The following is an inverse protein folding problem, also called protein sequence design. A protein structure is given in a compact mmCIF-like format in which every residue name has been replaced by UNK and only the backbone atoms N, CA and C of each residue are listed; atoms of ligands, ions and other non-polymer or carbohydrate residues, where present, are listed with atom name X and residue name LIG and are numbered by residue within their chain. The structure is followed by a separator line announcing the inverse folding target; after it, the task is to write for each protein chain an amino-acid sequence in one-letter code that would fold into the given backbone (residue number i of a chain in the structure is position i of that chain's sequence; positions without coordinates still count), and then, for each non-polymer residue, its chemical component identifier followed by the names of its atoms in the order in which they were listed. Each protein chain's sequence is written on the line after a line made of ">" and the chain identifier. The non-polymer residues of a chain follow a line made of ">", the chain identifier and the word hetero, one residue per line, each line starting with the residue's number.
data_IF_969041873244
#
_entry.id   IF_969041873244
#
_cell.length_a   1.000
_cell.length_b   1.000
_cell.length_c   1.000
_cell.angle_alpha   90.00
_cell.angle_beta   90.00
_cell.angle_gamma   90.00
#
_symmetry.space_group_name_H-M   'P 1'
#
loop_
_entity.id
_entity.type
_entity.pdbx_description
1 polymer ?
#
# COMPACT_ATOMS: atom_id res chain seq x y z
N UNK A 1 13.96 -24.46 66.42
CA UNK A 1 12.64 -24.11 65.41
C UNK A 1 13.94 -23.71 64.52
N UNK A 2 13.29 -24.79 63.44
CA UNK A 2 14.04 -24.44 62.12
C UNK A 2 12.94 -23.24 61.23
N UNK A 3 13.62 -22.82 60.18
CA UNK A 3 14.00 -22.93 59.08
C UNK A 3 14.81 -21.83 58.36
N UNK A 4 16.02 -22.35 57.79
CA UNK A 4 16.53 -20.99 56.62
C UNK A 4 15.89 -21.04 55.20
N UNK A 5 15.83 -19.63 54.30
CA UNK A 5 16.27 -19.18 53.43
C UNK A 5 16.36 -18.39 52.72
N UNK A 6 18.03 -17.81 52.02
CA UNK A 6 17.83 -16.74 51.18
C UNK A 6 17.80 -16.61 49.99
N UNK A 7 17.45 -15.57 48.83
CA UNK A 7 16.87 -15.35 47.60
C UNK A 7 17.51 -13.63 47.21
N UNK A 8 18.54 -13.45 46.40
CA UNK A 8 18.58 -11.69 46.35
C UNK A 8 18.04 -12.21 44.67
N UNK A 9 17.69 -10.64 44.55
CA UNK A 9 18.21 -10.04 43.25
C UNK A 9 18.76 -8.71 43.47
N UNK A 10 19.88 -8.44 42.66
CA UNK A 10 20.16 -7.48 41.78
C UNK A 10 20.53 -6.28 41.96
N UNK A 11 21.62 -5.56 41.34
CA UNK A 11 22.28 -4.07 41.71
C UNK A 11 22.09 -4.06 40.12
N UNK A 12 21.92 -2.27 40.16
CA UNK A 12 22.41 -1.30 38.76
C UNK A 12 21.30 -0.78 37.90
N UNK A 13 20.98 0.36 38.58
CA UNK A 13 20.39 1.66 37.50
C UNK A 13 22.04 1.69 36.89
N UNK A 14 21.71 1.51 35.42
CA UNK A 14 22.33 2.14 34.51
C UNK A 14 22.07 3.81 34.45
N UNK A 15 23.23 4.11 35.01
CA UNK A 15 23.52 5.81 34.50
C UNK A 15 23.90 5.47 33.03
N UNK A 16 23.58 6.94 32.10
CA UNK A 16 23.94 7.41 31.12
C UNK A 16 25.28 8.03 31.21
N UNK A 17 26.32 7.17 30.76
CA UNK A 17 27.75 8.25 30.88
C UNK A 17 27.56 8.74 29.46
N UNK A 18 27.61 10.23 29.54
CA UNK A 18 27.82 10.66 28.15
C UNK A 18 29.35 11.24 28.32
N UNK A 19 29.85 10.58 27.29
CA UNK A 19 31.59 11.00 27.80
C UNK A 19 31.36 12.23 26.33
N UNK A 20 31.91 13.27 26.36
CA UNK A 20 32.03 14.70 25.67
C UNK A 20 33.51 14.20 25.15
N UNK A 21 34.15 14.28 23.97
CA UNK A 21 35.37 14.44 23.28
C UNK A 21 35.24 15.76 22.96
N UNK A 22 36.31 16.50 23.01
CA UNK A 22 36.76 17.75 22.22
C UNK A 22 37.69 17.84 21.55
N UNK A 23 37.57 17.64 20.06
CA UNK A 23 39.57 17.73 19.49
C UNK A 23 38.23 19.45 18.62
N UNK A 24 39.47 20.76 19.00
CA UNK A 24 39.44 21.44 18.14
C UNK A 24 40.05 21.14 16.63
N UNK A 25 39.75 21.30 16.21
CA UNK A 25 39.86 21.56 14.22
C UNK A 25 39.61 22.97 13.72
N UNK A 26 40.43 23.74 13.66
CA UNK A 26 40.80 24.94 12.56
C UNK A 26 40.12 24.59 11.33
N UNK A 27 39.17 25.84 11.02
CA UNK A 27 38.44 25.94 9.98
C UNK A 27 37.27 25.79 10.12
N UNK A 28 36.62 26.88 10.00
CA UNK A 28 34.74 27.05 10.14
C UNK A 28 33.68 26.22 8.59
N UNK A 29 33.46 24.90 9.39
CA UNK A 29 32.64 24.28 8.29
C UNK A 29 31.52 23.48 8.78
N UNK A 30 30.37 23.46 8.64
CA UNK A 30 29.42 22.55 9.59
C UNK A 30 29.53 21.30 8.98
N UNK A 31 29.83 20.57 9.96
CA UNK A 31 29.41 19.16 9.44
C UNK A 31 28.17 18.22 10.15
N UNK A 32 27.27 17.55 9.27
CA UNK A 32 25.83 16.73 9.85
C UNK A 32 26.65 15.61 10.11
N UNK A 33 26.31 15.38 11.45
CA UNK A 33 26.38 14.16 12.33
C UNK A 33 25.37 12.84 12.01
N UNK A 34 25.85 11.81 11.32
CA UNK A 34 24.88 10.98 11.13
C UNK A 34 25.04 9.83 12.49
N UNK A 35 24.24 9.48 12.79
CA UNK A 35 23.84 8.16 13.64
C UNK A 35 24.22 6.88 13.28
N UNK A 36 24.82 6.45 13.68
CA UNK A 36 24.85 4.62 13.36
C UNK A 36 24.68 4.16 14.14
N UNK A 37 23.26 3.02 14.41
CA UNK A 37 22.65 2.06 15.70
C UNK A 37 23.18 0.96 14.62
N UNK A 38 24.48 0.39 15.34
CA UNK A 38 24.56 -0.78 15.04
C UNK A 38 23.96 -1.38 16.34
N UNK A 39 22.79 -2.81 15.89
CA UNK A 39 22.58 -3.92 16.77
C UNK A 39 22.75 -5.07 16.79
N UNK A 40 23.55 -4.95 17.90
CA UNK A 40 24.81 -6.43 18.36
C UNK A 40 23.75 -7.27 18.60
N UNK A 41 23.25 -8.65 17.81
CA UNK A 41 22.39 -9.96 17.97
C UNK A 41 23.66 -10.63 18.66
N UNK A 42 23.01 -11.24 20.23
CA UNK A 42 23.91 -12.44 20.50
C UNK A 42 23.75 -13.36 20.49
N UNK A 43 25.28 -13.99 19.63
CA UNK A 43 25.74 -15.01 19.49
C UNK A 43 25.12 -16.38 20.36
N UNK A 44 24.27 -17.46 19.91
CA UNK A 44 24.28 -18.63 20.64
C UNK A 44 25.58 -19.25 20.81
N UNK A 45 25.85 -19.61 21.93
CA UNK A 45 27.25 -20.43 22.20
C UNK A 45 26.49 -22.25 22.05
N UNK A 46 27.26 -22.67 21.61
CA UNK A 46 26.88 -24.35 21.39
C UNK A 46 28.13 -24.26 22.12
N UNK A 47 28.05 -25.51 23.23
CA UNK A 47 29.04 -25.74 23.76
C UNK A 47 29.18 -27.35 23.62
N UNK A 48 30.54 -27.23 23.21
CA UNK A 48 31.22 -28.79 22.30
C UNK A 48 31.26 -29.43 23.46
N UNK A 49 30.60 -30.80 23.68
CA UNK A 49 31.26 -32.06 24.41
C UNK A 49 32.00 -33.14 23.62
N UNK A 50 32.86 -33.45 23.93
CA UNK A 50 33.92 -34.84 23.11
C UNK A 50 34.03 -35.95 24.00
N UNK A 51 33.63 -36.98 24.21
CA UNK A 51 34.86 -38.04 24.18
C UNK A 51 34.45 -39.35 23.60
N UNK A 52 34.61 -39.43 22.32
CA UNK A 52 35.81 -40.77 22.44
C UNK A 52 35.55 -42.58 22.66
N UNK A 53 35.46 -43.20 21.57
CA UNK A 53 35.02 -44.64 21.77
C UNK A 53 35.02 -44.74 20.49
N UNK A 54 35.98 -45.33 19.81
CA UNK A 54 35.86 -46.26 18.63
C UNK A 54 36.27 -47.74 19.01
N UNK A 55 36.31 -48.95 18.21
CA UNK A 55 36.10 -49.24 16.78
C UNK A 55 35.20 -50.77 16.85
N UNK A 56 35.66 -51.73 15.51
CA UNK A 56 35.42 -51.59 14.22
C UNK A 56 34.61 -52.04 13.36
N UNK A 57 33.77 -52.37 12.53
CA UNK A 57 34.71 -53.11 10.98
C UNK A 57 33.25 -53.33 10.19
N UNK A 58 34.05 -53.19 8.58
CA UNK A 58 34.03 -53.58 7.23
C UNK A 58 32.79 -52.74 6.26
N UNK A 59 32.78 -52.60 5.07
CA UNK A 59 33.86 -52.53 4.06
C UNK A 59 33.01 -52.42 2.84
N UNK A 60 34.31 -52.14 1.61
CA UNK A 60 33.77 -51.66 0.26
C UNK A 60 33.28 -50.68 -0.58
N UNK A 61 33.86 -49.86 -0.96
CA UNK A 61 34.69 -49.65 -1.86
C UNK A 61 34.29 -49.58 -3.43
N UNK A 62 35.01 -48.17 -3.83
CA UNK A 62 35.08 -47.67 -5.51
C UNK A 62 33.71 -47.67 -6.07
N UNK A 63 33.55 -46.48 -7.05
CA UNK A 63 34.45 -46.10 -8.17
C UNK A 63 34.40 -44.75 -9.00
N UNK A 64 35.49 -44.40 -9.40
CA UNK A 64 35.88 -43.06 -10.25
C UNK A 64 36.29 -43.54 -11.57
N UNK A 65 35.35 -42.88 -12.78
CA UNK A 65 35.85 -42.31 -13.61
C UNK A 65 35.07 -41.10 -14.25
N UNK A 66 35.99 -39.58 -14.84
CA UNK A 66 37.01 -39.47 -15.70
C UNK A 66 36.61 -39.09 -17.41
N UNK A 67 36.91 -37.57 -17.43
CA UNK A 67 37.41 -37.07 -18.07
C UNK A 67 36.90 -36.37 -19.54
N UNK A 68 36.85 -35.80 -20.50
CA UNK A 68 37.63 -35.28 -21.54
C UNK A 68 36.93 -33.80 -22.15
N UNK A 69 37.78 -33.13 -22.67
CA UNK A 69 37.97 -31.77 -22.99
C UNK A 69 38.08 -31.84 -24.64
N UNK A 70 37.62 -30.91 -25.29
CA UNK A 70 37.55 -30.40 -26.60
C UNK A 70 37.38 -29.07 -26.80
N UNK A 71 38.16 -28.24 -27.84
CA UNK A 71 38.11 -26.86 -27.90
C UNK A 71 37.78 -26.92 -29.64
N UNK A 72 37.29 -25.48 -29.90
CA UNK A 72 37.36 -24.65 -31.04
C UNK A 72 36.12 -24.76 -32.72
N UNK A 73 35.65 -23.65 -32.64
CA UNK A 73 35.70 -22.98 -34.10
C UNK A 73 34.63 -22.71 -34.44
N UNK A 74 33.52 -21.76 -34.85
CA UNK A 74 33.20 -21.41 -35.86
C UNK A 74 31.54 -21.40 -36.26
N UNK A 75 31.38 -20.26 -36.82
CA UNK A 75 30.21 -19.74 -37.59
C UNK A 75 28.68 -20.08 -37.46
N UNK A 76 28.54 -18.71 -36.94
CA UNK A 76 26.72 -18.69 -37.69
C UNK A 76 25.70 -19.33 -37.73
N UNK A 77 24.63 -19.55 -37.23
CA UNK A 77 23.39 -18.94 -37.52
C UNK A 77 22.74 -18.53 -36.48
N UNK A 78 21.77 -17.56 -37.15
CA UNK A 78 19.71 -17.34 -36.70
C UNK A 78 19.80 -16.66 -34.91
N UNK A 79 19.16 -15.58 -35.64
CA UNK A 79 18.66 -14.42 -34.36
C UNK A 79 17.40 -15.37 -34.12
N UNK A 80 16.86 -15.59 -32.55
CA UNK A 80 15.54 -15.92 -32.70
C UNK A 80 14.48 -15.02 -32.95
N UNK A 81 13.83 -15.28 -34.04
CA UNK A 81 12.64 -14.58 -34.78
C UNK A 81 11.87 -14.50 -33.39
N UNK A 82 11.68 -13.25 -33.06
CA UNK A 82 10.45 -12.48 -31.71
C UNK A 82 9.19 -12.91 -32.78
N UNK A 83 8.29 -14.29 -32.47
CA UNK A 83 7.00 -14.58 -32.94
C UNK A 83 6.24 -13.27 -32.38
N UNK A 84 5.45 -12.26 -33.20
CA UNK A 84 4.83 -11.44 -33.04
C UNK A 84 4.21 -11.62 -32.40
N UNK A 85 3.48 -11.74 -30.88
CA UNK A 85 2.24 -11.43 -30.19
C UNK A 85 0.89 -10.47 -31.46
N UNK A 86 0.27 -11.68 -31.99
CA UNK A 86 -1.23 -10.51 -32.39
C UNK A 86 -1.85 -9.91 -31.39
N UNK A 87 -1.40 -8.19 -31.59
CA UNK A 87 -2.47 -7.59 -31.04
C UNK A 87 -4.05 -7.75 -32.06
N UNK A 88 -4.76 -8.46 -31.62
CA UNK A 88 -6.30 -8.61 -32.20
C UNK A 88 -6.44 -7.36 -31.62
N UNK A 89 -7.48 -7.03 -32.50
CA UNK A 89 -7.80 -5.25 -32.65
C UNK A 89 -8.65 -6.02 -31.40
N UNK A 90 -8.89 -4.99 -30.24
CA UNK A 90 -9.60 -5.38 -29.50
C UNK A 90 -10.74 -4.48 -29.27
N UNK A 91 -11.54 -4.12 -30.39
CA UNK A 91 -13.12 -3.45 -30.52
C UNK A 91 -13.96 -4.46 -31.09
N UNK A 92 -14.93 -4.15 -30.46
CA UNK A 92 -16.33 -4.89 -30.55
C UNK A 92 -17.00 -3.71 -31.78
N UNK A 93 -16.30 -2.48 -31.13
CA UNK A 93 -16.54 -0.87 -31.78
C UNK A 93 -15.76 -0.58 -33.07
N UNK A 94 -16.08 -1.04 -34.29
CA UNK A 94 -15.24 0.19 -35.20
C UNK A 94 -14.93 1.42 -35.32
N UNK A 95 -15.67 2.16 -34.39
CA UNK A 95 -15.75 3.75 -34.51
C UNK A 95 -15.91 4.30 -32.76
N UNK A 96 -14.76 4.88 -32.79
CA UNK A 96 -14.67 5.64 -31.30
C UNK A 96 -15.90 6.50 -30.78
N UNK A 97 -16.46 6.90 -31.96
CA UNK A 97 -17.93 7.71 -30.69
C UNK A 97 -18.80 6.52 -31.02
N UNK A 98 -18.68 4.87 -31.43
CA UNK A 98 -19.95 4.15 -31.55
C UNK A 98 -19.66 3.31 -29.28
N UNK A 99 -18.33 3.18 -29.88
CA UNK A 99 -17.65 3.20 -28.30
C UNK A 99 -17.84 4.29 -27.04
N UNK A 100 -18.37 5.41 -27.26
CA UNK A 100 -17.96 6.26 -26.47
C UNK A 100 -19.65 6.17 -26.18
N UNK A 101 -20.37 6.20 -26.79
CA UNK A 101 -22.25 6.28 -26.74
C UNK A 101 -22.27 5.41 -25.94
N UNK A 102 -21.74 3.99 -26.20
CA UNK A 102 -22.50 2.67 -25.65
C UNK A 102 -21.58 2.39 -23.97
N UNK A 103 -20.69 3.36 -23.79
CA UNK A 103 -20.06 3.55 -22.11
C UNK A 103 -21.05 4.01 -21.69
N UNK A 104 -21.63 5.89 -22.19
CA UNK A 104 -22.34 6.62 -21.61
C UNK A 104 -23.40 6.14 -21.47
N UNK A 105 -24.31 5.34 -22.26
CA UNK A 105 -25.57 4.90 -21.97
C UNK A 105 -25.70 3.46 -20.81
N UNK A 106 -24.48 2.97 -20.93
CA UNK A 106 -24.47 2.06 -19.56
C UNK A 106 -23.78 2.36 -18.51
N UNK A 107 -22.93 3.65 -18.28
CA UNK A 107 -23.12 4.38 -17.18
C UNK A 107 -24.03 4.86 -16.92
N UNK A 108 -25.07 5.41 -17.57
CA UNK A 108 -26.17 6.05 -17.19
C UNK A 108 -27.27 4.58 -16.70
N UNK A 109 -27.32 4.25 -17.13
CA UNK A 109 -28.10 3.22 -16.50
C UNK A 109 -27.59 2.35 -15.46
N UNK A 110 -26.60 2.31 -14.96
CA UNK A 110 -25.82 1.58 -13.83
C UNK A 110 -25.84 2.78 -12.89
N UNK A 111 -25.91 4.13 -13.32
CA UNK A 111 -26.29 5.47 -12.54
C UNK A 111 -27.88 5.37 -11.92
N UNK A 112 -28.45 4.78 -12.69
CA UNK A 112 -30.21 4.55 -11.93
C UNK A 112 -30.39 3.66 -11.22
N UNK A 113 -29.10 2.24 -11.70
CA UNK A 113 -29.53 1.23 -10.63
C UNK A 113 -28.77 0.52 -9.08
N UNK A 114 -27.78 1.62 -9.23
CA UNK A 114 -26.79 1.77 -7.58
C UNK A 114 -27.02 2.84 -7.45
N UNK A 115 -27.73 3.74 -8.00
CA UNK A 115 -27.89 5.46 -6.87
C UNK A 115 -26.57 6.18 -6.79
N UNK A 116 -25.72 5.84 -7.79
CA UNK A 116 -24.68 6.21 -7.86
C UNK A 116 -24.45 7.51 -9.12
N UNK A 117 -23.81 8.44 -8.13
CA UNK A 117 -23.89 9.56 -9.50
C UNK A 117 -22.96 9.17 -10.49
N UNK A 118 -23.43 9.59 -11.61
CA UNK A 118 -22.80 9.63 -13.19
C UNK A 118 -21.08 9.79 -12.98
N UNK A 119 -21.32 11.49 -12.87
CA UNK A 119 -19.84 12.05 -12.75
C UNK A 119 -19.08 10.65 -11.71
N UNK A 120 -19.21 10.38 -11.05
CA UNK A 120 -18.50 9.24 -10.08
C UNK A 120 -17.97 7.97 -11.31
N UNK A 121 -19.04 7.38 -12.01
CA UNK A 121 -18.96 5.87 -12.82
C UNK A 121 -18.06 6.46 -14.13
N UNK A 122 -18.18 7.97 -14.63
CA UNK A 122 -17.61 8.59 -15.62
C UNK A 122 -15.82 8.57 -15.19
N UNK A 123 -15.34 9.28 -14.39
CA UNK A 123 -14.43 9.23 -13.62
C UNK A 123 -13.39 7.96 -13.66
N UNK A 124 -14.36 6.65 -13.07
CA UNK A 124 -14.13 5.77 -12.89
C UNK A 124 -13.79 5.11 -13.87
N UNK A 125 -14.11 4.89 -14.94
CA UNK A 125 -13.64 5.08 -16.49
C UNK A 125 -13.21 4.96 -16.65
N UNK A 126 -12.11 6.24 -16.63
CA UNK A 126 -11.63 7.19 -17.09
C UNK A 126 -10.12 6.65 -16.64
N UNK A 127 -10.12 6.67 -15.27
CA UNK A 127 -9.36 5.97 -14.00
C UNK A 127 -9.37 4.81 -14.69
N UNK A 128 -9.79 3.66 -14.67
CA UNK A 128 -9.72 2.56 -15.31
C UNK A 128 -8.41 2.14 -16.66
N UNK A 129 -9.16 3.35 -17.38
CA UNK A 129 -8.15 3.14 -18.39
C UNK A 129 -6.83 4.28 -18.36
N UNK A 130 -6.60 4.97 -17.73
CA UNK A 130 -5.21 5.44 -16.93
C UNK A 130 -4.00 4.60 -16.52
N UNK A 131 -5.17 3.65 -15.38
CA UNK A 131 -4.07 2.72 -14.94
C UNK A 131 -3.76 1.58 -15.75
N UNK A 132 -4.32 0.81 -16.51
CA UNK A 132 -4.42 0.36 -17.44
C UNK A 132 -3.07 0.73 -18.58
N UNK A 133 -2.74 2.01 -18.89
CA UNK A 133 -1.63 2.86 -19.27
C UNK A 133 -0.38 2.22 -18.55
N UNK A 134 -0.88 3.14 -16.86
CA UNK A 134 0.22 2.52 -16.06
C UNK A 134 0.79 1.57 -16.07
N UNK A 135 0.05 0.25 -15.97
CA UNK A 135 0.33 -1.16 -15.71
C UNK A 135 0.87 -1.77 -17.18
N UNK A 136 0.76 -1.11 -18.64
CA UNK A 136 1.25 -1.61 -19.29
C UNK A 136 3.34 -0.97 -19.42
N UNK A 137 3.43 0.40 -18.79
CA UNK A 137 4.25 0.66 -18.69
C UNK A 137 5.48 0.98 -17.67
N UNK A 138 4.94 1.25 -16.60
CA UNK A 138 5.32 1.12 -15.03
C UNK A 138 6.73 0.06 -15.36
N UNK A 139 7.78 -0.03 -14.86
CA UNK A 139 8.75 -0.82 -13.95
C UNK A 139 8.23 -2.03 -13.26
N UNK A 140 8.15 -3.24 -12.98
CA UNK A 140 7.51 -4.29 -12.19
C UNK A 140 8.50 -3.51 -10.71
N UNK A 141 7.09 -3.82 -9.66
CA UNK A 141 7.47 -3.46 -8.35
C UNK A 141 7.57 -1.39 -8.10
N UNK A 142 8.01 -1.04 -9.27
CA UNK A 142 7.98 0.47 -9.50
C UNK A 142 6.52 1.79 -8.56
N UNK A 143 5.41 1.04 -8.22
CA UNK A 143 4.28 2.00 -8.12
C UNK A 143 3.43 0.90 -6.86
N UNK A 144 2.40 1.55 -6.38
CA UNK A 144 1.32 1.04 -6.05
C UNK A 144 0.34 1.48 -5.75
N UNK A 145 -1.10 1.59 -6.26
CA UNK A 145 -2.18 1.81 -6.01
C UNK A 145 -2.68 2.15 -4.23
N UNK A 146 -3.21 3.64 -4.09
CA UNK A 146 -3.80 3.48 -2.82
C UNK A 146 -5.20 3.92 -2.78
N UNK A 147 -5.42 4.84 -1.44
CA UNK A 147 -6.71 5.47 -1.53
C UNK A 147 -8.10 4.97 -1.73
N UNK A 148 -8.97 6.15 -1.88
CA UNK A 148 -10.24 5.25 -2.39
C UNK A 148 -10.31 4.35 -3.75
N UNK A 149 -9.66 4.49 -4.68
CA UNK A 149 -9.65 3.07 -5.61
C UNK A 149 -9.63 2.08 -5.00
N UNK A 150 -8.41 2.22 -4.08
CA UNK A 150 -7.89 0.48 -4.22
C UNK A 150 -9.37 0.23 -2.95
N UNK A 151 -9.81 1.06 -2.20
CA UNK A 151 -11.27 0.55 -1.66
C UNK A 151 -12.03 0.14 -2.73
N UNK A 152 -12.54 1.22 -3.70
CA UNK A 152 -13.60 0.12 -4.68
C UNK A 152 -13.61 -1.14 -5.31
N UNK A 153 -12.14 -1.12 -5.23
CA UNK A 153 -12.00 -2.63 -5.79
C UNK A 153 -12.44 -3.60 -4.81
N UNK A 154 -12.65 -3.25 -3.59
CA UNK A 154 -12.33 -4.57 -2.52
C UNK A 154 -14.13 -4.07 -1.91
N UNK A 155 -14.57 -3.34 -1.71
CA UNK A 155 -15.82 -3.39 -1.36
C UNK A 155 -16.81 -2.39 -1.94
N UNK A 156 -16.71 -2.58 -3.56
CA UNK A 156 -17.81 -2.03 -4.16
C UNK A 156 -18.52 -0.68 -4.12
N UNK A 157 -19.66 -0.61 -3.92
CA UNK A 157 -20.73 0.28 -3.97
C UNK A 157 -20.48 1.41 -2.63
N UNK A 158 -20.10 0.34 -1.64
CA UNK A 158 -20.23 0.81 -0.27
C UNK A 158 -18.86 1.82 -0.30
N UNK A 159 -18.02 2.08 -0.84
CA UNK A 159 -16.74 2.34 -1.07
C UNK A 159 -17.09 3.94 -1.54
N UNK A 160 -16.92 5.32 0.02
CA UNK A 160 -17.00 6.12 -0.70
C UNK A 160 -16.15 6.53 -2.17
N UNK A 161 -16.83 7.06 -2.48
CA UNK A 161 -16.45 7.86 -4.21
C UNK A 161 -14.43 8.56 -3.97
N UNK A 162 -13.64 8.87 -4.53
CA UNK A 162 -12.63 9.45 -4.54
C UNK A 162 -12.43 9.95 -5.86
N UNK A 163 -12.22 11.28 -5.78
CA UNK A 163 -12.21 12.16 -6.94
C UNK A 163 -10.64 11.73 -7.60
N UNK A 164 -9.85 11.15 -6.66
CA UNK A 164 -8.57 11.34 -7.04
C UNK A 164 -7.95 10.04 -7.24
N UNK A 165 -6.97 9.33 -8.01
CA UNK A 165 -6.00 8.41 -7.99
C UNK A 165 -4.56 9.01 -6.91
N UNK A 166 -4.69 8.22 -5.86
CA UNK A 166 -3.70 8.42 -5.11
C UNK A 166 -2.61 6.92 -5.55
N UNK A 167 -1.56 7.20 -5.82
CA UNK A 167 -0.31 6.38 -5.70
C UNK A 167 0.66 6.54 -4.94
N UNK A 168 1.89 5.42 -4.81
CA UNK A 168 3.15 5.66 -4.21
C UNK A 168 3.81 5.00 -5.64
N UNK A 169 4.71 6.13 -5.92
CA UNK A 169 5.99 6.05 -6.57
C UNK A 169 7.81 5.27 -5.72
N UNK A 170 7.53 4.18 -5.71
CA UNK A 170 8.54 3.05 -5.14
C UNK A 170 10.69 3.12 -5.78
N UNK A 171 10.09 3.70 -7.22
CA UNK A 171 11.37 4.23 -7.81
C UNK A 171 12.02 5.34 -7.52
N UNK A 172 13.39 5.27 -8.03
CA UNK A 172 14.04 6.26 -8.62
C UNK A 172 12.89 7.47 -8.81
N UNK A 173 13.06 8.68 -7.71
CA UNK A 173 11.84 9.88 -8.23
C UNK A 173 12.62 10.74 -9.77
N UNK A 174 13.38 10.25 -10.15
CA UNK A 174 14.11 10.87 -11.66
C UNK A 174 13.55 10.14 -12.59
N UNK A 175 12.99 8.70 -12.25
CA UNK A 175 11.93 8.70 -13.19
C UNK A 175 10.66 8.52 -13.57
N UNK A 176 10.28 9.14 -12.41
CA UNK A 176 8.56 9.52 -12.54
C UNK A 176 8.28 10.18 -13.51
N UNK A 177 8.36 11.56 -13.83
CA UNK A 177 8.26 11.67 -14.77
C UNK A 177 8.25 11.15 -16.47
N UNK A 178 9.56 9.92 -16.89
CA UNK A 178 9.09 9.80 -17.79
C UNK A 178 8.13 8.77 -17.96
N UNK A 179 8.23 7.88 -16.04
CA UNK A 179 6.79 7.05 -16.15
C UNK A 179 6.14 7.68 -17.27
N UNK A 180 5.39 8.86 -16.07
CA UNK A 180 4.03 9.45 -16.51
C UNK A 180 3.88 9.71 -17.69
N UNK A 181 4.87 9.94 -18.64
CA UNK A 181 5.07 10.39 -20.31
C UNK A 181 4.40 9.45 -21.33
N UNK A 182 5.65 8.44 -20.82
CA UNK A 182 4.93 6.80 -21.24
C UNK A 182 3.67 6.41 -20.63
N UNK A 183 3.58 6.78 -19.67
CA UNK A 183 1.66 6.33 -19.66
C UNK A 183 0.66 6.70 -20.54
N UNK A 184 0.68 8.41 -20.58
CA UNK A 184 0.45 9.54 -21.28
C UNK A 184 0.10 8.67 -22.48
N UNK A 185 1.47 8.32 -23.80
CA UNK A 185 2.01 8.33 -24.62
C UNK A 185 1.25 6.74 -25.40
N UNK A 186 0.82 6.05 -24.46
CA UNK A 186 0.45 4.74 -24.74
C UNK A 186 -0.40 4.23 -25.43
N UNK A 187 -0.62 4.02 -26.41
CA UNK A 187 -1.61 3.26 -26.89
C UNK A 187 -2.13 1.96 -26.95
N UNK A 188 -3.51 1.45 -26.27
CA UNK A 188 -3.80 0.53 -25.61
C UNK A 188 -5.02 -0.30 -27.03
N UNK A 189 -5.28 0.54 -28.47
CA UNK A 189 -6.11 0.34 -29.00
C UNK A 189 -7.69 0.26 -28.37
N UNK A 190 -8.15 1.28 -27.71
CA UNK A 190 -9.15 1.11 -26.84
C UNK A 190 -10.10 2.58 -26.99
N UNK A 191 -9.28 3.30 -27.70
CA UNK A 191 -9.72 4.77 -28.29
C UNK A 191 -9.34 5.66 -27.16
N UNK A 192 -9.05 5.59 -26.04
CA UNK A 192 -8.63 6.64 -24.95
C UNK A 192 -7.52 7.28 -25.35
N UNK A 193 -7.21 8.81 -25.06
CA UNK A 193 -6.34 9.33 -25.02
C UNK A 193 -6.08 10.33 -23.66
N UNK A 194 -4.58 10.40 -23.30
CA UNK A 194 -4.17 10.82 -22.46
C UNK A 194 -3.68 11.78 -22.15
N UNK A 195 -4.05 13.28 -21.33
CA UNK A 195 -2.86 14.65 -21.82
C UNK A 195 -2.60 14.80 -19.88
N UNK A 196 -1.45 14.29 -19.96
CA UNK A 196 -0.91 14.68 -18.41
C UNK A 196 0.11 15.80 -18.88
N UNK A 197 -0.70 16.74 -17.70
CA UNK A 197 0.06 17.94 -17.24
C UNK A 197 1.46 18.30 -16.32
N UNK A 198 1.72 19.46 -16.52
CA UNK A 198 2.74 19.26 -15.66
C UNK A 198 2.51 19.17 -14.18
N UNK A 199 2.86 18.22 -13.47
CA UNK A 199 3.56 17.93 -12.23
C UNK A 199 3.64 19.34 -10.88
N UNK A 200 2.44 18.98 -9.88
CA UNK A 200 2.86 20.38 -8.92
C UNK A 200 3.27 19.61 -7.54
N UNK A 201 4.24 19.99 -6.78
CA UNK A 201 4.42 19.34 -5.37
C UNK A 201 3.47 19.58 -4.65
N UNK A 202 3.26 18.44 -3.92
CA UNK A 202 2.00 18.58 -2.79
C UNK A 202 2.50 18.02 -1.52
N UNK A 203 2.31 17.96 -0.50
CA UNK A 203 2.36 17.46 0.70
C UNK A 203 2.50 16.21 0.81
N UNK A 204 3.62 15.71 1.02
CA UNK A 204 3.32 14.02 1.07
C UNK A 204 3.45 13.46 2.27
N UNK A 205 3.35 11.93 2.27
CA UNK A 205 4.08 10.95 3.76
C UNK A 205 5.33 10.77 3.87
N UNK A 206 6.42 11.07 2.84
CA UNK A 206 7.27 11.24 3.99
C UNK A 206 8.93 12.46 3.30
N UNK A 207 9.41 12.42 3.52
CA UNK A 207 10.59 13.84 3.04
C UNK A 207 10.27 14.24 1.39
N UNK A 208 10.24 12.88 0.91
CA UNK A 208 10.56 13.61 -0.68
C UNK A 208 9.35 14.40 -1.28
N UNK A 209 7.92 14.12 -0.34
CA UNK A 209 6.53 14.55 -0.35
C UNK A 209 5.83 14.07 -1.43
N UNK A 210 5.03 14.72 -2.15
CA UNK A 210 4.49 13.98 -2.98
C UNK A 210 4.01 15.12 -4.64
N UNK A 211 3.78 14.74 -5.71
CA UNK A 211 3.47 14.89 -6.89
C UNK A 211 2.00 15.34 -7.25
N UNK A 212 1.41 15.91 -7.98
CA UNK A 212 0.27 16.14 -8.35
C UNK A 212 0.00 16.03 -9.44
N UNK A 213 -0.31 15.39 -10.68
CA UNK A 213 -0.85 15.88 -12.31
C UNK A 213 -2.38 16.11 -12.12
N UNK A 214 -2.18 17.04 -12.62
CA UNK A 214 -3.72 17.43 -13.81
C UNK A 214 -3.47 16.24 -14.79
N UNK A 215 -4.89 15.85 -15.13
CA UNK A 215 -4.91 14.89 -16.22
C UNK A 215 -6.44 14.62 -16.92
N UNK A 216 -6.02 15.05 -18.46
CA UNK A 216 -7.69 15.32 -19.73
C UNK A 216 -7.50 13.78 -19.79
N UNK A 217 -8.43 13.25 -19.75
CA UNK A 217 -8.96 12.04 -20.94
C UNK A 217 -10.00 12.42 -21.80
N UNK A 218 -8.86 11.77 -22.80
CA UNK A 218 -10.18 11.59 -23.84
C UNK A 218 -10.95 10.43 -24.67
N UNK A 219 -12.13 10.48 -25.44
CA UNK A 219 -12.98 9.34 -26.13
C UNK A 219 -13.46 10.02 -27.16
N UNK A 220 -12.97 9.40 -28.50
CA UNK A 220 -13.53 9.88 -29.93
C UNK A 220 -13.18 11.63 -30.04
N UNK A 221 -11.78 11.76 -29.98
CA UNK A 221 -11.61 13.35 -29.78
C UNK A 221 -12.02 14.24 -29.04
N UNK A 222 -12.93 13.93 -28.21
CA UNK A 222 -13.74 14.88 -27.12
C UNK A 222 -13.40 14.54 -25.56
N UNK A 223 -13.15 15.22 -25.01
CA UNK A 223 -12.85 15.46 -23.43
C UNK A 223 -13.98 14.46 -23.10
N UNK A 224 -14.00 13.42 -22.51
CA UNK A 224 -14.53 12.69 -21.49
C UNK A 224 -14.37 13.39 -20.10
N UNK A 225 -13.28 12.91 -19.38
CA UNK A 225 -13.44 13.59 -17.96
C UNK A 225 -11.68 14.42 -17.47
N UNK A 226 -12.06 15.20 -16.62
CA UNK A 226 -11.11 15.70 -15.66
C UNK A 226 -10.19 15.29 -14.59
N UNK A 227 -9.18 14.52 -14.36
CA UNK A 227 -8.94 13.76 -13.08
C UNK A 227 -7.87 14.30 -12.34
N UNK A 228 -7.55 13.82 -11.51
CA UNK A 228 -6.24 14.52 -10.30
C UNK A 228 -5.25 13.05 -10.54
N UNK A 229 -4.38 12.81 -10.56
CA UNK A 229 -3.08 11.69 -10.00
C UNK A 229 -2.35 12.10 -8.99
N UNK A 230 -2.16 12.00 -7.39
CA UNK A 230 -1.79 12.00 -6.40
C UNK A 230 -0.47 11.36 -6.64
N UNK A 231 0.74 11.12 -6.80
CA UNK A 231 1.99 10.40 -6.41
C UNK A 231 2.48 10.87 -5.67
N UNK A 232 2.69 10.31 -4.08
CA UNK A 232 3.68 10.05 -3.40
C UNK A 232 4.71 9.32 -3.54
N UNK A 233 5.59 10.24 -3.52
CA UNK A 233 7.27 10.06 -3.63
C UNK A 233 7.71 8.79 -3.06
N UNK A 234 8.08 7.60 -2.92
CA UNK A 234 8.80 6.86 -1.70
C UNK A 234 9.91 5.62 -2.28
N UNK A 235 11.01 6.40 -2.57
CA UNK A 235 11.70 5.35 -3.20
C UNK A 235 12.63 4.35 -2.43
N UNK A 236 12.24 3.26 -2.48
CA UNK A 236 12.80 2.18 -2.22
C UNK A 236 11.78 1.64 -1.04
N UNK A 237 11.00 2.19 -0.88
CA UNK A 237 9.51 1.60 -0.09
C UNK A 237 9.51 -0.16 -0.94
N UNK A 238 9.71 -0.88 0.27
CA UNK A 238 9.79 -2.33 0.22
C UNK A 238 8.83 -2.71 0.70
N UNK A 239 7.47 -2.53 1.27
CA UNK A 239 6.59 -3.39 2.13
C UNK A 239 5.96 -4.08 0.59
N UNK A 240 5.19 -4.62 1.18
CA UNK A 240 4.58 -5.62 0.15
C UNK A 240 3.61 -4.86 -0.57
N UNK A 241 2.97 -5.38 -1.49
CA UNK A 241 2.23 -4.78 -2.94
C UNK A 241 1.02 -6.12 -2.91
N UNK A 242 -0.15 -6.28 -3.22
CA UNK A 242 -1.01 -6.99 -3.75
C UNK A 242 -1.88 -6.36 -4.87
N UNK A 243 -1.79 -7.80 -6.05
CA UNK A 243 -2.97 -7.63 -7.15
C UNK A 243 -3.96 -7.63 -7.15
N UNK A 244 -4.82 -6.43 -7.57
CA UNK A 244 -5.82 -6.16 -7.10
C UNK A 244 -6.41 -5.96 -8.47
N UNK A 245 -7.39 -6.95 -8.99
CA UNK A 245 -8.75 -6.77 -10.21
C UNK A 245 -9.55 -5.32 -9.93
N UNK A 246 -9.98 -4.85 -10.75
CA UNK A 246 -10.69 -3.46 -10.59
C UNK A 246 -11.75 -4.26 -11.39
N UNK A 247 -12.89 -3.79 -10.78
CA UNK A 247 -14.45 -3.74 -11.59
C UNK A 247 -14.18 -3.44 -12.99
N UNK A 248 -14.50 -4.60 -14.05
CA UNK A 248 -14.88 -4.03 -15.07
C UNK A 248 -15.95 -3.24 -15.44
N UNK A 249 -15.23 -2.45 -16.15
CA UNK A 249 -17.02 -1.09 -16.76
C UNK A 249 -16.81 -1.30 -18.12
N UNK A 250 -15.73 -2.57 -18.62
CA UNK A 250 -16.07 -2.08 -20.54
C UNK A 250 -15.84 -3.85 -20.54
N UNK A 251 -16.59 -4.98 -19.90
CA UNK A 251 -16.48 -5.84 -20.05
C UNK A 251 -17.32 -5.95 -21.64
N UNK A 252 -18.41 -5.06 -21.93
CA UNK A 252 -19.50 -4.78 -22.91
C UNK A 252 -18.54 -4.46 -24.51
N UNK A 253 -17.26 -3.98 -23.89
CA UNK A 253 -16.48 -3.87 -25.22
C UNK A 253 -14.85 -5.00 -25.47
N UNK A 254 -15.21 -5.72 -24.77
CA UNK A 254 -14.28 -6.93 -24.64
C UNK A 254 -13.11 -6.76 -24.48
N UNK A 255 -13.09 -5.46 -23.56
CA UNK A 255 -11.84 -5.02 -22.93
C UNK A 255 -11.56 -6.02 -21.60
N UNK A 256 -10.24 -6.41 -21.26
CA UNK A 256 -10.35 -6.90 -19.68
C UNK A 256 -10.54 -5.92 -18.66
N UNK A 257 -10.62 -6.54 -17.29
CA UNK A 257 -10.75 -6.13 -16.14
C UNK A 257 -9.22 -5.48 -16.30
N UNK A 258 -8.48 -4.87 -15.45
CA UNK A 258 -7.64 -3.94 -14.52
C UNK A 258 -6.95 -4.30 -13.43
N UNK A 259 -5.81 -5.05 -13.81
CA UNK A 259 -5.08 -5.65 -12.77
C UNK A 259 -3.98 -4.40 -12.02
N UNK A 260 -3.99 -4.13 -11.03
CA UNK A 260 -2.90 -2.98 -10.36
C UNK A 260 -2.52 -3.63 -9.24
N UNK A 261 -0.95 -3.52 -8.89
CA UNK A 261 -0.15 -3.42 -7.11
C UNK A 261 -0.90 -2.23 -6.74
N UNK A 262 -1.43 -2.66 -5.33
CA UNK A 262 -2.31 -1.75 -4.67
C UNK A 262 -1.58 -2.09 -2.97
N UNK A 263 -1.61 -0.88 -2.17
CA UNK A 263 -1.22 -1.61 -0.91
C UNK A 263 -1.70 -2.31 -0.40
N UNK A 264 -1.78 -3.62 0.95
CA UNK A 264 -2.66 -4.28 1.07
C UNK A 264 -3.37 -3.42 2.24
N UNK A 265 -4.47 -4.64 2.89
CA UNK A 265 -5.31 -3.55 3.75
C UNK A 265 -4.53 -3.07 4.94
N UNK A 266 -3.89 -3.90 5.54
CA UNK A 266 -3.30 -3.64 6.93
C UNK A 266 -2.44 -2.23 6.47
N UNK A 267 -1.93 -2.56 5.75
CA UNK A 267 -0.91 -1.12 5.15
C UNK A 267 -1.85 0.02 4.82
N UNK A 268 -3.37 -0.18 4.35
CA UNK A 268 -3.98 1.25 4.07
C UNK A 268 -4.95 1.48 5.80
N UNK A 269 -5.16 0.91 6.62
CA UNK A 269 -5.51 1.02 7.83
C UNK A 269 -4.60 1.75 8.44
N UNK A 270 -3.44 1.12 8.59
CA UNK A 270 -2.22 1.86 9.39
C UNK A 270 -1.99 3.63 9.07
N UNK A 271 -2.17 3.32 7.27
CA UNK A 271 -1.87 4.81 7.02
C UNK A 271 -3.33 5.74 7.24
N UNK A 272 -4.37 5.18 7.46
CA UNK A 272 -5.94 5.84 7.74
C UNK A 272 -5.76 6.25 9.37
N UNK A 273 -5.33 5.30 10.40
CA UNK A 273 -5.02 5.77 11.42
C UNK A 273 -3.97 6.72 11.69
N UNK A 274 -3.06 6.86 11.28
CA UNK A 274 -2.35 8.15 10.99
C UNK A 274 -2.93 8.82 10.91
N UNK A 275 -3.19 9.12 9.66
CA UNK A 275 -4.00 10.59 9.06
C UNK A 275 -4.81 10.89 10.03
N UNK A 276 -5.91 9.76 10.82
CA UNK A 276 -6.71 10.17 11.39
C UNK A 276 -5.78 10.53 12.91
N UNK A 277 -5.07 10.47 13.17
CA UNK A 277 -4.25 11.02 14.63
C UNK A 277 -3.41 11.52 14.61
N UNK A 278 -3.06 12.07 13.95
CA UNK A 278 -1.61 13.34 13.82
C UNK A 278 -2.41 14.03 13.88
N UNK A 279 -0.95 15.17 14.53
CA UNK A 279 -0.70 16.52 14.62
C UNK A 279 -0.76 17.32 13.32
N UNK A 280 -2.27 18.06 13.36
CA UNK A 280 -2.42 18.76 11.97
C UNK A 280 -1.73 20.46 12.89
N UNK A 281 -1.29 20.88 13.97
CA UNK A 281 -1.26 21.69 14.52
C UNK A 281 -2.82 22.73 15.07
N UNK A 282 -2.51 24.26 14.69
CA UNK A 282 -3.69 24.62 14.27
C UNK A 282 -4.66 24.80 13.87
N UNK A 283 -4.49 23.83 12.68
CA UNK A 283 -5.71 23.29 11.79
C UNK A 283 -6.24 22.11 12.41
N UNK A 284 -7.39 22.20 12.03
CA UNK A 284 -8.37 21.20 12.98
C UNK A 284 -8.47 20.02 11.86
N UNK A 285 -8.41 19.02 12.29
CA UNK A 285 -8.80 17.69 11.73
C UNK A 285 -9.52 17.42 10.53
N UNK A 286 -9.63 17.29 9.19
CA UNK A 286 -10.39 17.40 8.71
C UNK A 286 -10.42 16.05 7.73
N UNK A 287 -10.49 14.74 8.90
CA UNK A 287 -10.16 13.30 8.19
C UNK A 287 -11.82 12.62 8.94
N UNK A 288 -12.72 13.15 8.85
CA UNK A 288 -14.07 12.20 9.09
C UNK A 288 -14.28 10.89 8.26
N UNK A 289 -13.53 11.43 6.91
CA UNK A 289 -14.12 10.09 5.56
C UNK A 289 -12.41 9.33 6.19
N UNK A 290 -11.51 9.60 6.57
CA UNK A 290 -10.80 8.18 7.24
C UNK A 290 -11.47 7.44 8.51
N UNK A 291 -12.13 7.68 8.75
CA UNK A 291 -13.23 6.93 10.06
C UNK A 291 -14.19 6.47 9.54
N UNK A 292 -14.94 6.90 8.57
CA UNK A 292 -15.60 5.71 7.63
C UNK A 292 -14.73 4.80 7.04
N UNK A 293 -13.81 4.85 6.97
CA UNK A 293 -12.91 4.04 5.57
C UNK A 293 -12.86 2.83 6.72
N UNK A 294 -12.41 3.23 7.50
CA UNK A 294 -11.75 2.41 8.95
C UNK A 294 -12.96 1.53 9.05
N UNK A 295 -13.73 1.75 9.45
CA UNK A 295 -15.34 0.88 10.03
C UNK A 295 -15.48 0.25 9.36
N UNK A 296 -15.39 0.80 7.30
CA UNK A 296 -15.95 0.15 6.32
C UNK A 296 -15.13 -1.25 6.40
N UNK A 297 -13.47 -0.99 6.32
CA UNK A 297 -12.95 -2.06 6.49
C UNK A 297 -12.74 -3.14 7.34
N UNK A 298 -13.06 -2.48 8.44
CA UNK A 298 -13.45 -3.22 9.75
C UNK A 298 -14.59 -4.51 9.03
N UNK A 299 -16.01 -4.00 8.59
CA UNK A 299 -16.83 -4.56 8.17
C UNK A 299 -17.29 -5.16 7.30
N UNK A 300 -16.44 -5.09 6.56
CA UNK A 300 -16.28 -5.65 5.13
C UNK A 300 -16.12 -6.80 4.52
N UNK A 301 -14.39 -6.40 5.38
CA UNK A 301 -12.96 -7.27 5.00
C UNK A 301 -12.04 -7.88 6.37
N UNK A 302 -11.47 -9.07 5.43
CA UNK A 302 -10.97 -9.76 6.71
C UNK A 302 -9.53 -9.10 6.86
N UNK A 303 -9.16 -8.91 8.02
CA UNK A 303 -8.01 -7.74 8.71
C UNK A 303 -7.09 -9.24 9.14
N UNK A 304 -5.57 -8.90 8.91
CA UNK A 304 -4.60 -9.43 9.52
C UNK A 304 -4.84 -9.83 10.65
N UNK A 305 -3.93 -10.71 11.49
CA UNK A 305 -4.00 -11.23 13.00
C UNK A 305 -3.76 -9.97 14.05
N UNK A 306 -3.94 -9.45 15.03
CA UNK A 306 -3.69 -8.55 15.51
C UNK A 306 -2.44 -8.03 15.80
N UNK A 307 -1.33 -8.78 16.08
CA UNK A 307 0.21 -8.56 16.01
C UNK A 307 0.67 -8.14 14.86
N UNK A 308 0.07 -8.74 13.77
CA UNK A 308 0.21 -8.03 12.30
C UNK A 308 0.15 -6.74 11.94
N UNK A 309 -1.59 -6.79 11.85
CA UNK A 309 -1.74 -5.26 11.87
C UNK A 309 -0.78 -4.77 12.91
N UNK A 310 -0.78 -4.06 14.14
CA UNK A 310 0.36 -3.64 15.03
C UNK A 310 1.88 -3.80 14.24
N UNK A 311 2.49 -4.60 14.11
CA UNK A 311 3.71 -4.71 13.32
C UNK A 311 3.50 -3.14 12.12
N UNK A 312 2.60 -3.67 11.16
CA UNK A 312 2.75 -2.35 10.37
C UNK A 312 2.29 -1.04 10.56
N UNK A 313 1.27 -0.95 11.67
CA UNK A 313 1.31 0.22 11.90
C UNK A 313 2.86 1.19 12.58
N UNK A 314 3.18 -0.09 13.68
CA UNK A 314 4.68 0.64 13.96
C UNK A 314 5.63 0.99 12.62
N UNK A 315 5.65 0.24 11.58
CA UNK A 315 6.35 0.68 10.25
C UNK A 315 6.00 2.03 9.83
N UNK A 316 4.34 2.07 9.61
CA UNK A 316 4.00 3.14 9.10
C UNK A 316 4.29 4.63 9.86
N UNK A 317 3.87 4.16 11.06
CA UNK A 317 4.32 5.47 11.74
C UNK A 317 6.02 5.75 12.42
N UNK A 318 7.03 4.54 12.04
CA UNK A 318 8.50 4.98 12.21
C UNK A 318 8.94 5.71 10.82
N UNK A 319 8.23 5.02 9.52
CA UNK A 319 8.45 6.18 8.14
C UNK A 319 8.07 7.44 8.29
N UNK A 320 7.20 7.53 9.56
CA UNK A 320 6.61 8.91 9.38
C UNK A 320 7.55 9.76 10.56
N UNK A 321 7.97 9.10 11.10
CA UNK A 321 8.83 10.12 12.20
C UNK A 321 7.77 10.58 13.62
N UNK A 322 6.50 9.57 13.43
CA UNK A 322 5.85 9.53 14.77
C UNK A 322 5.67 8.76 15.30
N UNK A 323 5.20 8.72 17.11
CA UNK A 323 5.11 8.24 17.56
C UNK A 323 4.19 6.92 17.81
N UNK A 324 4.09 6.05 18.50
CA UNK A 324 3.01 4.77 18.05
C UNK A 324 3.01 4.31 19.96
N UNK A 325 2.38 3.87 20.21
CA UNK A 325 1.10 3.75 19.94
C UNK A 325 0.31 5.45 20.02
N UNK A 326 -0.41 6.21 18.70
CA UNK A 326 -0.84 6.67 18.85
C UNK A 326 -2.20 6.99 19.86
N UNK A 327 -2.71 8.19 20.39
CA UNK A 327 -3.64 8.16 21.07
C UNK A 327 -4.85 8.32 20.20
N UNK A 328 -5.77 7.67 20.48
CA UNK A 328 -7.47 7.89 19.70
C UNK A 328 -8.08 8.95 20.68
N UNK A 329 -8.01 10.07 19.90
CA UNK A 329 -9.06 11.06 20.37
C UNK A 329 -10.73 10.73 20.01
N UNK A 330 -12.00 11.41 20.42
CA UNK A 330 -13.06 11.55 19.94
C UNK A 330 -12.99 12.43 18.49
N UNK A 331 -13.91 12.21 17.64
CA UNK A 331 -14.19 13.13 16.78
C UNK A 331 -14.17 14.64 17.41
N UNK A 332 -13.81 15.84 16.38
CA UNK A 332 -14.91 17.32 17.00
C UNK A 332 -15.64 17.37 16.61
N UNK A 333 -17.00 18.46 17.20
CA UNK A 333 -18.41 18.57 16.69
C UNK A 333 -18.40 18.99 15.24
N UNK A 334 -17.45 19.36 14.69
CA UNK A 334 -17.98 19.52 13.41
C UNK A 334 -17.40 18.56 12.20
N UNK A 335 -16.95 17.43 12.79
CA UNK A 335 -17.53 15.99 11.93
C UNK A 335 -18.75 15.77 11.86
N UNK A 336 -20.27 15.67 12.84
CA UNK A 336 -21.39 15.31 12.92
C UNK A 336 -21.84 15.59 11.52
N UNK A 337 -21.66 16.86 10.60
CA UNK A 337 -22.39 17.09 9.56
C UNK A 337 -21.82 16.26 9.01
N UNK A 338 -20.25 15.98 8.84
CA UNK A 338 -19.76 15.57 7.81
C UNK A 338 -20.06 13.89 7.88
N UNK A 339 -20.22 13.66 8.86
CA UNK A 339 -20.50 11.84 9.29
C UNK A 339 -22.18 11.61 8.85
N UNK A 340 -23.26 12.53 8.53
CA UNK A 340 -24.27 11.74 8.95
C UNK A 340 -24.57 12.16 7.03
N UNK A 341 -23.83 12.95 6.31
CA UNK A 341 -23.14 12.83 4.99
C UNK A 341 -23.00 11.56 4.67
N UNK A 342 -21.86 11.16 5.29
CA UNK A 342 -21.70 9.93 4.64
C UNK A 342 -22.60 8.55 5.08
N UNK A 343 -22.90 8.92 6.30
CA UNK A 343 -23.83 7.85 6.56
C UNK A 343 -25.41 7.67 5.56
N UNK A 344 -25.88 8.92 5.18
CA UNK A 344 -26.81 8.98 4.13
C UNK A 344 -26.08 8.85 2.85
N UNK A 345 -25.08 8.91 2.29
CA UNK A 345 -25.05 8.82 1.12
C UNK A 345 -24.11 7.40 0.67
N UNK A 346 -23.79 6.79 1.62
CA UNK A 346 -22.93 5.41 1.33
C UNK A 346 -23.30 4.29 2.41
N UNK A 347 -24.21 4.70 3.65
CA UNK A 347 -24.38 3.38 4.48
C UNK A 347 -23.71 3.20 5.78
N UNK A 348 -24.14 2.91 6.99
CA UNK A 348 -22.70 3.31 7.75
C UNK A 348 -23.73 2.18 8.91
N UNK A 349 -23.38 1.17 9.32
CA UNK A 349 -23.88 0.16 10.81
C UNK A 349 -24.34 1.39 12.11
N UNK A 350 -23.29 2.65 11.84
CA UNK A 350 -23.03 3.28 12.73
C UNK A 350 -23.76 4.74 12.74
N UNK A 351 -25.11 4.89 12.92
CA UNK A 351 -25.70 6.52 12.40
C UNK A 351 -25.55 7.38 12.97
N UNK A 352 -24.56 7.19 14.56
CA UNK A 352 -24.24 8.34 15.00
C UNK A 352 -22.67 8.45 15.09
N UNK A 353 -22.17 9.68 15.14
CA UNK A 353 -20.46 10.05 15.01
C UNK A 353 -20.26 9.27 16.65
N UNK A 354 -20.77 9.59 16.91
CA UNK A 354 -20.48 9.11 18.88
C UNK A 354 -20.29 7.34 18.55
N UNK A 355 -21.53 6.88 18.64
CA UNK A 355 -22.04 5.43 17.83
C UNK A 355 -20.49 4.52 17.15
N UNK A 356 -20.15 5.49 16.44
CA UNK A 356 -19.13 5.47 15.25
C UNK A 356 -17.61 5.50 15.68
N UNK A 357 -17.68 6.54 16.32
CA UNK A 357 -16.12 6.53 17.49
C UNK A 357 -15.84 5.13 18.42
N UNK A 358 -16.90 4.92 19.54
CA UNK A 358 -17.13 3.82 19.87
C UNK A 358 -16.60 2.51 19.52
N UNK A 359 -17.31 2.43 18.09
CA UNK A 359 -17.44 1.39 17.26
C UNK A 359 -15.44 1.17 16.94
N UNK A 360 -14.96 2.46 16.71
CA UNK A 360 -13.34 3.03 16.29
C UNK A 360 -12.21 2.24 17.16
N UNK A 361 -13.04 2.66 18.47
CA UNK A 361 -12.10 2.18 19.98
C UNK A 361 -12.36 0.95 19.94
N UNK A 362 -13.64 -0.25 19.67
CA UNK A 362 -13.47 -1.00 20.15
C UNK A 362 -12.55 -2.04 18.76
N UNK A 363 -12.43 -1.19 17.29
CA UNK A 363 -11.44 -1.74 16.60
C UNK A 363 -10.25 -2.01 17.21
N UNK A 364 -9.64 -0.16 17.28
CA UNK A 364 -8.36 -0.50 17.50
C UNK A 364 -8.11 -0.53 19.17
N UNK A 365 -8.92 -0.67 20.07
CA UNK A 365 -8.29 -0.56 20.79
C UNK A 365 -6.82 -1.97 21.28
N UNK A 366 -7.68 -2.67 21.15
CA UNK A 366 -6.44 -3.93 21.42
C UNK A 366 -5.53 -4.19 20.22
N UNK A 367 -5.23 -3.77 18.91
CA UNK A 367 -4.20 -3.32 18.79
C UNK A 367 -3.29 -2.03 18.77
N UNK A 368 -4.11 -1.24 19.78
CA UNK A 368 -3.01 0.09 20.01
C UNK A 368 -2.46 -0.50 21.73
N UNK A 369 -3.36 -1.39 21.96
CA UNK A 369 -2.46 -1.92 23.59
C UNK A 369 -2.11 -2.95 23.90
N UNK A 370 -1.74 -3.68 22.33
CA UNK A 370 -1.45 -4.96 22.37
C UNK A 370 -0.30 -5.48 22.92
N UNK A 371 -0.91 -6.79 24.53
CA UNK A 371 0.29 -7.38 25.36
C UNK A 371 0.45 -8.93 24.05
N UNK A 372 0.06 -9.50 25.41
CA UNK A 372 -0.27 -11.69 24.68
C UNK A 372 -0.59 -11.85 23.72
N UNK A 373 -1.73 -10.90 23.56
CA UNK A 373 -2.97 -11.48 22.56
C UNK A 373 -2.85 -11.36 20.73
N UNK A 374 -1.12 -11.47 20.36
CA UNK A 374 -1.40 -11.05 19.31
C UNK A 374 -1.87 -12.35 18.05
N UNK A 375 -2.30 -12.97 18.44
CA UNK A 375 -3.19 -14.06 17.42
C UNK A 375 -4.70 -13.53 17.70
N UNK A 376 -5.20 -12.89 18.21
CA UNK A 376 -6.47 -12.77 17.85
C UNK A 376 -6.65 -12.44 16.51
N UNK A 377 -7.78 -12.44 16.22
CA UNK A 377 -8.50 -12.91 14.59
C UNK A 377 -9.59 -11.18 14.80
N UNK A 378 -9.80 -10.37 13.82
CA UNK A 378 -11.03 -10.00 13.99
C UNK A 378 -12.20 -10.43 13.49
N UNK A 379 -13.39 -10.21 14.44
CA UNK A 379 -14.59 -10.28 13.75
C UNK A 379 -15.67 -9.40 13.36
N UNK A 380 -15.85 -9.32 11.92
CA UNK A 380 -16.85 -8.51 11.94
C UNK A 380 -18.16 -8.58 12.15
N UNK A 381 -18.61 -9.51 12.50
CA UNK A 381 -20.36 -9.49 12.80
C UNK A 381 -20.33 -9.72 14.45
N UNK A 382 -19.60 -9.67 14.87
CA UNK A 382 -19.26 -9.59 16.80
C UNK A 382 -18.83 -8.32 17.02
N UNK A 383 -18.24 -7.60 16.24
CA UNK A 383 -17.55 -6.32 16.42
C UNK A 383 -15.99 -6.67 17.36
N UNK A 384 -15.64 -7.48 16.98
CA UNK A 384 -14.56 -7.51 18.62
C UNK A 384 -13.45 -8.44 17.58
N UNK A 385 -12.30 -8.58 18.85
CA UNK A 385 -11.47 -9.25 18.36
C UNK A 385 -11.51 -10.46 19.32
N UNK A 386 -11.38 -11.89 18.45
CA UNK A 386 -11.91 -13.54 19.01
C UNK A 386 -10.35 -13.90 18.79
N UNK A 387 -10.04 -15.56 19.84
CA UNK A 387 -9.18 -16.43 19.53
C UNK A 387 -10.24 -16.69 18.55
N UNK A 388 -8.81 -17.77 17.47
CA UNK A 388 -9.25 -18.81 16.47
C UNK A 388 -9.54 -20.01 17.43
N UNK A 389 -10.54 -20.43 17.34
CA UNK A 389 -11.14 -21.66 17.55
C UNK A 389 -10.36 -22.63 16.52
#
# INVERSE_FOLDING_TARGET
>A
MASRFIGRPSPRRRSLFAMTYRSRGLNGRSVMWRWLVIHRWPARRVERQSNVGSPPARGCRTRLTSILTATMCGTSSASPKRSGRYHRRVARYSRPESLRQALEDRLKARARDSSLPLDRLRKEAAFQRLLARIVATAPEGSWALKGGMAMIARVSSRARATIDIDASWRDDAGRLQAMVEQAAAADLDDYFEFAIGRGSPIQGEGPEGGIRFPVESRLGGRQFETLRFDVNVQPGDVRPVEQVELRNLFDFADLPAVVVPAIPIPQQLAEKLHAYTRDYGSRENSRPKDLYDMLLIAEELSVLPLGELADVCVQTFGLRDTPWPPTLAMPPESWVAPWAGFVRDHGSRFGELRSAFAALEAFWGPPLGYGDQRTLKWDPAEWRWTESH
#
